data_IF_598617629440
#
_entry.id   IF_598617629440
#
_cell.length_a   1.000
_cell.length_b   1.000
_cell.length_c   1.000
_cell.angle_alpha   90.00
_cell.angle_beta   90.00
_cell.angle_gamma   90.00
#
_symmetry.space_group_name_H-M   'P 1'
#
loop_
_entity.id
_entity.type
_entity.pdbx_description
1 polymer ?
#
# COMPACT_ATOMS: atom_id res chain seq x y z
N UNK A 1 3.33 -14.38 -8.11
CA UNK A 1 2.30 -13.65 -7.00
C UNK A 1 1.73 -14.38 -6.20
N UNK A 2 2.56 -14.38 -5.12
CA UNK A 2 1.33 -15.71 -4.09
C UNK A 2 2.87 -16.75 -2.84
N UNK A 3 3.94 -16.59 -3.50
CA UNK A 3 4.80 -17.13 -1.94
C UNK A 3 4.94 -15.98 -1.08
N UNK A 4 5.35 -16.43 0.34
CA UNK A 4 5.72 -15.31 1.18
C UNK A 4 6.83 -14.27 0.79
N UNK A 5 7.65 -14.51 0.35
CA UNK A 5 9.04 -13.67 -0.58
C UNK A 5 8.80 -12.75 -1.53
N UNK A 6 7.80 -12.77 -2.15
CA UNK A 6 7.92 -12.10 -3.15
C UNK A 6 8.25 -10.83 -3.17
N UNK A 7 7.41 -9.86 -2.11
CA UNK A 7 7.50 -8.48 -1.93
C UNK A 7 9.21 -8.40 -2.28
N UNK A 8 9.68 -8.94 -0.90
CA UNK A 8 11.10 -8.76 -0.72
C UNK A 8 12.22 -8.67 -2.11
N UNK A 9 11.84 -9.73 -2.92
CA UNK A 9 12.27 -9.97 -3.83
C UNK A 9 12.19 -9.34 -4.81
N UNK A 10 11.00 -9.27 -5.12
CA UNK A 10 10.63 -8.17 -6.31
C UNK A 10 11.27 -6.69 -5.58
N UNK A 11 10.85 -6.11 -4.79
CA UNK A 11 11.71 -4.67 -4.10
C UNK A 11 13.28 -5.08 -4.05
N UNK A 12 14.03 -5.80 -3.73
CA UNK A 12 15.50 -5.69 -3.73
C UNK A 12 15.55 -5.49 -5.57
N UNK A 13 14.93 -6.46 -6.58
CA UNK A 13 15.41 -6.74 -7.65
C UNK A 13 14.74 -5.02 -8.37
N UNK A 14 13.48 -4.36 -8.32
CA UNK A 14 13.04 -3.64 -9.02
C UNK A 14 12.81 -2.02 -8.61
N UNK A 15 13.20 -1.94 -7.12
CA UNK A 15 12.60 -0.82 -6.02
C UNK A 15 13.97 -0.76 -4.81
N UNK A 16 14.92 -0.96 -5.25
CA UNK A 16 16.02 -1.36 -3.77
C UNK A 16 15.63 0.01 -2.76
N UNK A 17 15.53 1.29 -3.24
CA UNK A 17 15.04 1.86 -2.31
C UNK A 17 13.69 2.16 -1.21
N UNK A 18 13.14 1.18 -1.51
CA UNK A 18 11.48 0.99 -0.53
C UNK A 18 12.10 -0.40 0.25
N UNK A 19 13.45 -1.05 0.34
CA UNK A 19 14.16 -1.87 1.15
C UNK A 19 13.54 -1.77 2.47
N UNK A 20 14.73 -1.04 2.82
CA UNK A 20 14.59 -0.50 4.12
C UNK A 20 13.17 0.35 4.92
N UNK A 21 12.33 0.40 4.15
CA UNK A 21 11.00 0.90 4.81
C UNK A 21 10.43 -0.66 4.93
N UNK A 22 10.64 -1.24 3.83
CA UNK A 22 9.62 -2.57 4.05
C UNK A 22 9.98 -3.78 5.42
N UNK A 23 11.49 -3.44 5.91
CA UNK A 23 11.76 -4.24 6.59
C UNK A 23 11.28 -3.45 7.92
N UNK A 24 11.37 -2.43 8.60
CA UNK A 24 10.22 -1.69 9.04
C UNK A 24 8.68 -2.02 9.45
N UNK A 25 8.02 -3.25 8.30
CA UNK A 25 6.65 -3.15 7.86
C UNK A 25 6.21 -4.77 8.22
N UNK A 26 5.58 -5.46 8.57
CA UNK A 26 4.90 -6.62 8.67
C UNK A 26 4.32 -7.36 7.24
N UNK A 27 5.22 -7.84 6.30
CA UNK A 27 4.99 -7.99 5.63
C UNK A 27 4.28 -9.66 5.46
N UNK A 28 2.71 -9.58 4.85
CA UNK A 28 1.76 -10.72 5.15
C UNK A 28 1.27 -11.16 3.32
N UNK A 29 1.34 -12.71 3.13
CA UNK A 29 1.04 -12.99 1.94
C UNK A 29 -0.38 -13.73 2.16
N UNK A 30 -1.78 -12.69 2.32
CA UNK A 30 -2.81 -13.47 2.17
C UNK A 30 -3.24 -14.99 1.52
N UNK A 31 -3.01 -14.60 0.31
CA UNK A 31 -3.02 -16.18 -0.40
C UNK A 31 -2.22 -17.51 0.22
N UNK A 32 -1.07 -16.75 0.41
CA UNK A 32 0.18 -17.94 1.13
C UNK A 32 -0.57 -18.83 2.21
N UNK A 33 -0.92 -17.39 3.18
CA UNK A 33 -1.82 -17.97 4.62
C UNK A 33 -3.06 -19.13 4.37
N UNK A 34 -3.73 -18.95 3.39
CA UNK A 34 -5.49 -18.88 3.39
C UNK A 34 -5.92 -19.65 2.27
N UNK A 35 -5.11 -19.89 1.28
CA UNK A 35 -5.16 -20.48 -0.11
C UNK A 35 -5.68 -21.90 0.11
N UNK A 36 -5.22 -22.83 0.97
CA UNK A 36 -5.31 -24.02 1.36
C UNK A 36 -6.55 -24.46 2.22
N UNK A 37 -7.26 -22.93 2.78
CA UNK A 37 -8.54 -23.32 3.43
C UNK A 37 -9.54 -22.55 2.28
N UNK A 38 -9.30 -22.00 1.84
CA UNK A 38 -10.49 -21.19 0.52
C UNK A 38 -9.93 -21.50 -0.69
N UNK A 39 -9.65 -22.29 -1.48
CA UNK A 39 -9.12 -22.52 -2.90
C UNK A 39 -9.85 -21.64 -3.57
N UNK A 40 -9.06 -21.02 -4.47
CA UNK A 40 -9.62 -20.00 -5.87
C UNK A 40 -10.87 -18.92 -5.03
N UNK A 41 -10.53 -17.90 -3.57
CA UNK A 41 -11.13 -17.35 -2.99
C UNK A 41 -10.32 -16.38 -2.42
N UNK A 42 -9.69 -15.37 -3.30
CA UNK A 42 -8.40 -14.05 -3.12
C UNK A 42 -9.42 -12.96 -2.03
N UNK A 43 -11.00 -13.28 -2.15
CA UNK A 43 -11.75 -12.41 -0.89
C UNK A 43 -11.95 -12.96 0.41
N UNK A 44 -12.26 -14.00 0.73
CA UNK A 44 -11.79 -15.17 1.78
C UNK A 44 -10.50 -14.89 2.15
N UNK A 45 -9.16 -15.19 1.54
CA UNK A 45 -7.84 -14.90 1.68
C UNK A 45 -7.89 -13.57 2.64
N UNK A 46 -8.46 -12.22 1.90
CA UNK A 46 -7.95 -10.99 1.98
C UNK A 46 -9.14 -11.13 4.11
N UNK A 47 -9.81 -11.57 3.58
CA UNK A 47 -11.29 -11.11 5.19
C UNK A 47 -10.44 -11.86 6.30
N UNK A 48 -9.60 -12.98 6.04
CA UNK A 48 -9.43 -13.72 7.31
C UNK A 48 -7.43 -13.54 7.59
N UNK A 49 -7.09 -12.88 6.58
CA UNK A 49 -5.66 -11.83 7.07
C UNK A 49 -6.07 -10.63 7.80
N UNK A 50 -6.82 -9.89 7.30
CA UNK A 50 -7.48 -8.59 8.06
C UNK A 50 -8.08 -8.78 9.33
N UNK A 51 -9.06 -10.41 9.58
CA UNK A 51 -9.08 -10.50 10.90
C UNK A 51 -8.29 -10.91 11.84
N UNK A 52 -7.05 -11.41 10.79
CA UNK A 52 -5.83 -12.01 11.80
C UNK A 52 -5.25 -10.94 12.49
N UNK A 53 -4.69 -10.16 11.80
CA UNK A 53 -4.18 -8.66 12.44
C UNK A 53 -4.74 -8.03 13.25
N UNK A 54 -6.35 -7.46 13.10
CA UNK A 54 -7.18 -7.18 14.17
C UNK A 54 -7.06 -7.77 15.62
N UNK A 55 -7.82 -9.11 15.02
CA UNK A 55 -7.78 -10.23 16.33
C UNK A 55 -6.18 -9.60 17.31
N UNK A 56 -4.89 -9.67 16.79
CA UNK A 56 -3.64 -9.43 17.08
C UNK A 56 -3.75 -7.76 17.82
N UNK A 57 -3.59 -6.98 17.01
CA UNK A 57 -4.06 -5.80 17.65
C UNK A 57 -4.62 -5.38 19.09
N UNK A 58 -6.09 -6.26 18.83
CA UNK A 58 -6.76 -6.08 19.98
C UNK A 58 -6.71 -6.85 21.39
N UNK A 59 -5.65 -8.34 21.26
CA UNK A 59 -5.05 -9.01 22.03
C UNK A 59 -3.93 -8.24 22.84
N UNK A 60 -3.35 -7.51 22.07
CA UNK A 60 -1.82 -6.56 22.38
C UNK A 60 -2.74 -5.42 22.98
N UNK A 61 -3.82 -5.31 23.50
CA UNK A 61 -4.61 -4.10 24.50
C UNK A 61 -5.13 -3.07 24.01
N UNK A 62 -5.01 -3.02 22.43
CA UNK A 62 -5.41 -1.89 21.57
C UNK A 62 -7.04 -1.92 21.73
N UNK A 63 -7.81 -0.67 22.40
CA UNK A 63 -9.08 -1.03 22.12
C UNK A 63 -9.72 -0.17 21.27
N UNK A 64 -8.55 0.35 20.07
CA UNK A 64 -9.67 0.91 18.88
C UNK A 64 -8.75 0.36 17.75
N UNK A 65 -8.92 0.44 16.53
CA UNK A 65 -7.72 0.60 14.92
C UNK A 65 -8.21 1.93 14.69
N UNK A 66 -6.93 2.66 13.89
CA UNK A 66 -7.38 3.75 12.70
C UNK A 66 -6.66 2.70 11.62
N UNK A 67 -7.65 1.96 10.73
CA UNK A 67 -7.42 1.11 9.66
C UNK A 67 -7.46 2.12 8.13
N UNK A 68 -5.90 2.32 7.42
CA UNK A 68 -6.56 2.97 6.66
C UNK A 68 -5.61 1.73 5.20
N UNK A 69 -6.40 1.44 4.39
CA UNK A 69 -6.62 0.44 2.89
C UNK A 69 -6.50 1.15 2.24
N UNK A 70 -5.08 0.60 1.63
CA UNK A 70 -5.07 0.90 -0.50
C UNK A 70 -5.50 0.12 -0.72
N UNK A 71 -5.52 -0.11 -1.85
CA UNK A 71 -5.88 -1.12 -2.58
C UNK A 71 -6.64 -1.05 -3.97
N UNK A 72 -6.60 -1.85 -5.15
CA UNK A 72 -7.02 -1.76 -6.87
C UNK A 72 -8.13 -2.34 -6.60
N UNK A 73 -8.49 -3.28 -5.41
CA UNK A 73 -9.84 -4.36 -5.70
C UNK A 73 -10.77 -3.95 -4.28
N UNK A 74 -11.97 -4.77 -5.30
CA UNK A 74 -13.26 -3.93 -4.12
C UNK A 74 -13.26 -5.12 -2.66
N UNK A 75 -12.26 -6.48 -3.19
CA UNK A 75 -12.36 -7.47 -1.84
C UNK A 75 -11.07 -6.80 -0.93
N UNK A 76 -10.01 -5.41 -1.14
CA UNK A 76 -9.47 -5.17 -0.30
C UNK A 76 -10.57 -4.30 0.55
N UNK A 77 -11.46 -3.70 -0.04
CA UNK A 77 -12.02 -2.76 0.82
C UNK A 77 -13.05 -3.47 1.53
N UNK A 78 -13.51 -4.49 0.97
CA UNK A 78 -14.43 -5.69 1.78
C UNK A 78 -13.42 -5.88 3.11
N UNK A 79 -12.92 -6.16 2.68
CA UNK A 79 -11.85 -6.62 4.13
C UNK A 79 -11.42 -6.18 5.03
N UNK A 80 -11.31 -4.83 4.59
CA UNK A 80 -11.32 -3.81 6.01
C UNK A 80 -12.58 -3.50 6.81
N UNK A 81 -13.39 -3.55 5.86
CA UNK A 81 -15.23 -3.81 7.20
C UNK A 81 -15.59 -5.00 7.46
N UNK A 82 -15.58 -5.65 6.86
CA UNK A 82 -15.15 -7.31 7.82
C UNK A 82 -13.96 -6.87 9.05
N UNK A 83 -12.96 -6.66 9.23
CA UNK A 83 -12.16 -6.89 10.21
C UNK A 83 -12.76 -5.68 11.54
N UNK A 84 -13.09 -4.06 11.24
CA UNK A 84 -13.66 -3.68 12.21
C UNK A 84 -14.56 -4.36 12.76
N UNK A 85 -15.87 -5.14 12.39
CA UNK A 85 -16.29 -5.93 13.54
C UNK A 85 -15.87 -6.49 13.92
N UNK A 86 -14.72 -7.22 14.49
CA UNK A 86 -13.60 -8.36 14.58
C UNK A 86 -13.35 -7.16 16.09
N UNK A 87 -12.86 -6.00 15.89
CA UNK A 87 -12.73 -5.02 16.78
C UNK A 87 -14.07 -4.58 17.91
N UNK A 88 -13.95 -4.43 19.13
CA UNK A 88 -15.38 -4.06 20.11
C UNK A 88 -15.05 -2.99 20.34
N UNK A 89 -14.27 -1.85 19.79
CA UNK A 89 -13.88 -0.42 20.25
C UNK A 89 -13.82 0.18 19.62
N UNK A 90 -13.84 1.78 19.50
CA UNK A 90 -13.81 2.68 18.38
C UNK A 90 -12.60 2.50 17.09
N UNK A 91 -13.37 2.17 16.02
CA UNK A 91 -12.54 1.81 14.89
C UNK A 91 -12.61 2.64 13.79
N UNK A 92 -11.63 3.28 13.66
CA UNK A 92 -11.55 3.89 12.14
C UNK A 92 -11.47 3.09 11.30
N UNK A 93 -12.07 3.63 9.70
CA UNK A 93 -11.62 2.68 8.58
C UNK A 93 -11.53 3.79 7.52
N UNK A 94 -10.35 3.89 6.73
CA UNK A 94 -10.28 4.83 5.81
C UNK A 94 -9.91 3.66 4.62
N UNK A 95 -10.63 3.76 3.72
CA UNK A 95 -10.44 2.76 2.34
C UNK A 95 -10.26 3.36 1.20
N UNK A 96 -8.97 3.79 0.34
CA UNK A 96 -8.98 4.17 -0.69
C UNK A 96 -8.58 3.48 -2.35
N UNK A 97 -9.74 3.15 -3.00
CA UNK A 97 -9.72 2.35 -4.17
C UNK A 97 -9.09 3.05 -5.32
N UNK A 98 -7.94 2.38 -5.82
CA UNK A 98 -7.16 2.32 -6.98
C UNK A 98 -7.95 1.92 -8.05
N UNK A 99 -7.86 2.63 -9.18
CA UNK A 99 -8.05 1.95 -10.62
C UNK A 99 -7.40 1.17 -10.54
N UNK A 100 -8.19 -0.28 -11.61
CA UNK A 100 -7.78 -1.48 -12.01
C UNK A 100 -7.16 -1.23 -13.31
N UNK A 101 -5.80 -2.20 -13.23
CA UNK A 101 -4.95 -2.22 -14.60
C UNK A 101 -4.79 -0.75 -15.08
N UNK A 102 -4.13 0.40 -14.12
CA UNK A 102 -4.03 1.46 -14.86
C UNK A 102 -2.34 1.21 -15.81
N UNK A 103 -2.24 2.26 -16.52
CA UNK A 103 -1.06 2.57 -17.23
C UNK A 103 0.19 3.14 -16.23
N UNK A 104 1.26 2.80 -16.93
CA UNK A 104 2.16 3.35 -15.44
C UNK A 104 1.90 5.06 -15.68
N UNK A 105 1.67 6.14 -16.19
CA UNK A 105 1.48 7.11 -15.68
C UNK A 105 0.62 7.21 -14.91
N UNK A 106 -0.70 6.65 -15.58
CA UNK A 106 -1.70 6.21 -14.30
C UNK A 106 -1.81 5.96 -12.43
N UNK A 107 -1.19 4.98 -12.70
CA UNK A 107 -0.09 4.49 -11.19
C UNK A 107 0.71 5.56 -10.69
N UNK A 108 1.77 5.78 -11.28
CA UNK A 108 2.63 6.92 -11.06
C UNK A 108 1.34 8.32 -10.15
N UNK A 109 0.85 8.92 -10.85
CA UNK A 109 -0.13 9.43 -11.01
C UNK A 109 -1.26 9.22 -9.75
N UNK A 110 -1.65 7.78 -9.52
CA UNK A 110 -2.42 7.63 -8.34
C UNK A 110 -1.82 7.40 -6.98
N UNK A 111 -0.43 7.24 -7.19
CA UNK A 111 0.56 7.08 -6.16
C UNK A 111 1.21 8.55 -5.65
N UNK A 112 1.33 9.69 -6.18
CA UNK A 112 1.38 10.85 -6.03
C UNK A 112 -0.17 10.88 -5.42
N UNK A 113 -0.88 11.30 -5.67
CA UNK A 113 -1.92 11.86 -5.54
C UNK A 113 -2.69 11.03 -3.84
N UNK A 114 -2.16 9.74 -3.57
CA UNK A 114 -2.24 9.13 -2.19
C UNK A 114 -1.17 9.84 -1.27
N UNK A 115 0.38 9.98 -1.72
CA UNK A 115 1.24 10.67 -0.49
C UNK A 115 0.73 11.60 -0.29
N UNK A 116 0.49 12.87 -1.31
CA UNK A 116 -0.46 13.83 -1.08
C UNK A 116 -1.05 14.02 -0.03
N UNK A 117 -2.26 13.26 0.01
CA UNK A 117 -3.09 13.16 0.87
C UNK A 117 -3.11 12.22 2.06
N UNK A 118 -2.02 11.36 2.66
CA UNK A 118 -1.94 10.73 3.39
C UNK A 118 -2.15 10.87 4.72
N UNK A 119 -1.74 12.07 4.89
CA UNK A 119 -1.67 12.00 6.50
C UNK A 119 -3.03 13.10 6.70
N UNK A 120 -4.01 13.54 6.07
CA UNK A 120 -4.61 13.84 6.16
C UNK A 120 -6.09 12.83 5.98
N UNK A 121 -5.27 11.73 5.40
CA UNK A 121 -6.58 10.78 5.38
C UNK A 121 -5.61 9.80 6.71
N UNK A 122 -5.03 9.67 7.47
CA UNK A 122 -4.37 9.38 8.52
C UNK A 122 -4.72 10.00 10.05
N UNK A 123 -4.66 11.46 10.02
CA UNK A 123 -5.30 12.44 10.69
C UNK A 123 -6.63 12.28 10.56
N UNK A 124 -7.80 12.12 9.80
CA UNK A 124 -8.90 12.05 9.62
C UNK A 124 -9.48 12.09 10.95
N UNK A 125 -10.69 11.97 11.57
CA UNK A 125 -11.77 11.34 12.48
C UNK A 125 -12.37 10.62 13.07
N UNK A 126 -12.82 10.73 11.40
CA UNK A 126 -14.01 9.82 10.56
C UNK A 126 -13.40 8.73 9.67
N UNK A 127 -14.79 7.85 9.79
CA UNK A 127 -14.35 6.66 8.33
C UNK A 127 -14.91 7.29 7.13
N UNK A 128 -14.22 6.83 6.13
CA UNK A 128 -14.01 7.35 4.58
C UNK A 128 -14.32 6.53 4.02
N UNK A 129 -14.54 6.30 2.53
CA UNK A 129 -14.39 5.41 1.68
C UNK A 129 -14.42 6.30 0.54
N UNK A 130 -13.06 6.18 -0.48
CA UNK A 130 -12.79 6.79 -1.49
C UNK A 130 -12.29 6.46 -2.90
N UNK A 131 -12.80 6.31 -3.78
CA UNK A 131 -12.48 5.54 -5.23
C UNK A 131 -11.31 7.24 -5.67
N UNK A 132 -10.32 6.69 -6.17
CA UNK A 132 -9.53 7.56 -7.45
C UNK A 132 -9.50 7.42 -8.36
N UNK A 133 -9.88 8.57 -9.38
CA UNK A 133 -10.57 8.57 -10.16
C UNK A 133 -9.86 10.04 -11.38
N UNK A 134 -9.83 9.57 -12.33
CA UNK A 134 -8.97 10.96 -13.33
C UNK A 134 -10.19 12.25 -13.26
N UNK A 135 -9.91 13.36 -13.04
CA UNK A 135 -10.25 14.44 -13.00
C UNK A 135 -11.02 14.18 -14.59
N UNK A 136 -11.97 14.73 -14.51
CA UNK A 136 -12.15 15.34 -16.14
C UNK A 136 -11.92 17.10 -16.68
N UNK A 137 -11.36 16.60 -17.54
CA UNK A 137 -10.64 18.85 -17.52
C UNK A 137 -12.12 18.84 -18.30
N UNK A 138 -12.35 19.90 -17.82
CA UNK A 138 -13.50 21.36 -18.19
C UNK A 138 -12.79 21.93 -19.39
N UNK A 139 -13.34 22.32 -20.34
CA UNK A 139 -13.40 23.07 -21.39
C UNK A 139 -12.10 23.82 -20.94
N UNK A 140 -12.46 24.80 -19.52
CA UNK A 140 -11.48 26.15 -19.35
C UNK A 140 -10.04 25.65 -18.61
N UNK A 141 -9.89 24.02 -18.53
CA UNK A 141 -8.61 23.92 -18.32
C UNK A 141 -7.49 23.64 -19.59
N UNK A 142 -8.20 23.53 -20.59
CA UNK A 142 -7.33 23.67 -22.28
C UNK A 142 -5.61 24.32 -21.98
N UNK A 143 -5.74 24.87 -21.12
CA UNK A 143 -4.42 25.87 -21.60
C UNK A 143 -3.66 26.14 -19.90
N UNK A 144 -3.52 25.38 -19.49
CA UNK A 144 -2.29 25.02 -17.84
C UNK A 144 -1.64 23.76 -17.93
N UNK A 145 -0.65 23.94 -18.64
CA UNK A 145 0.56 22.80 -19.61
C UNK A 145 1.55 21.85 -18.21
N UNK A 146 1.46 23.09 -17.18
CA UNK A 146 2.26 22.60 -15.93
C UNK A 146 1.72 22.05 -14.68
N UNK A 147 0.52 21.08 -14.64
CA UNK A 147 -0.27 20.81 -13.54
C UNK A 147 0.73 19.19 -13.57
N UNK A 148 1.16 19.03 -11.79
CA UNK A 148 1.60 17.68 -11.74
C UNK A 148 0.64 16.76 -12.18
N UNK A 149 1.37 15.24 -12.52
CA UNK A 149 0.80 14.40 -12.34
C UNK A 149 -0.76 13.66 -11.67
N UNK A 150 -0.18 14.21 -10.10
CA UNK A 150 -1.04 13.84 -9.24
C UNK A 150 -2.41 14.71 -9.62
N UNK A 151 -2.51 16.05 -9.70
CA UNK A 151 -3.18 17.46 -10.16
C UNK A 151 -4.70 16.89 -10.81
N UNK A 152 -4.34 15.67 -11.66
CA UNK A 152 -5.20 15.03 -12.40
C UNK A 152 -6.13 13.75 -11.37
N UNK A 153 -5.57 13.82 -10.81
CA UNK A 153 -5.88 12.62 -9.64
C UNK A 153 -7.05 13.38 -8.35
N UNK A 154 -8.46 12.89 -8.12
CA UNK A 154 -9.46 13.64 -7.38
C UNK A 154 -9.86 11.48 -6.07
N UNK A 155 -9.97 12.22 -4.98
CA UNK A 155 -10.85 11.75 -4.13
C UNK A 155 -12.61 11.63 -4.45
N UNK A 156 -13.23 11.03 -5.46
CA UNK A 156 -14.34 10.45 -4.72
C UNK A 156 -15.18 10.23 -3.87
N UNK A 157 -16.16 11.17 -3.80
CA UNK A 157 -17.17 9.56 -2.30
C UNK A 157 -17.18 8.22 -3.06
N UNK A 158 -16.57 7.14 -2.15
CA UNK A 158 -16.39 5.72 -2.67
C UNK A 158 -18.03 5.47 -2.03
N UNK A 159 -18.24 3.85 -2.96
CA UNK A 159 -19.12 2.76 -1.95
C UNK A 159 -19.42 2.86 -0.77
N UNK A 160 -20.52 2.76 -0.06
CA UNK A 160 -20.54 2.35 1.10
C UNK A 160 -20.25 0.56 1.14
N UNK A 161 -19.09 0.23 1.55
CA UNK A 161 -18.48 -1.20 1.03
C UNK A 161 -19.16 -1.94 2.42
N UNK A 162 -19.58 -1.16 3.68
CA UNK A 162 -20.45 -1.93 4.52
C UNK A 162 -21.72 -1.97 4.54
N UNK A 163 -22.63 -1.54 3.99
CA UNK A 163 -23.62 -2.15 3.03
C UNK A 163 -24.39 -2.86 2.01
N UNK A 164 -23.18 -3.24 1.69
CA UNK A 164 -23.27 -4.22 0.34
C UNK A 164 -23.93 -5.70 0.97
N UNK A 165 -24.90 -6.54 0.52
CA UNK A 165 -25.17 -7.40 0.88
C UNK A 165 -24.26 -8.25 1.18
N UNK A 166 -24.07 -8.91 2.01
CA UNK A 166 -23.67 -10.24 2.68
C UNK A 166 -22.94 -11.08 1.41
N UNK A 167 -22.42 -10.93 0.61
CA UNK A 167 -22.15 -12.02 -0.67
C UNK A 167 -21.62 -13.37 0.25
N UNK A 168 -22.10 -13.97 0.60
CA UNK A 168 -21.53 -14.86 1.80
C UNK A 168 -21.63 -14.25 3.15
N UNK A 169 -22.59 -14.74 4.06
CA UNK A 169 -22.35 -14.54 5.71
C UNK A 169 -21.25 -14.94 5.80
N UNK A 170 -20.27 -14.53 5.94
CA UNK A 170 -18.73 -15.47 6.53
C UNK A 170 -18.95 -15.17 8.11
N UNK A 171 -19.30 -15.78 8.68
CA UNK A 171 -19.24 -16.17 9.84
C UNK A 171 -18.20 -16.64 10.50
N UNK A 172 -17.86 -15.77 11.45
CA UNK A 172 -16.14 -15.86 11.94
C UNK A 172 -16.24 -17.23 12.62
N UNK A 173 -15.52 -18.51 11.57
CA UNK A 173 -15.61 -20.15 12.53
C UNK A 173 -15.36 -20.06 13.66
N UNK A 174 -16.00 -20.57 14.68
CA UNK A 174 -14.92 -20.43 16.19
C UNK A 174 -14.10 -21.49 16.38
N UNK A 175 -13.96 -22.02 15.00
CA UNK A 175 -12.61 -22.80 15.18
C UNK A 175 -11.29 -22.70 14.86
N UNK A 176 -11.40 -21.13 14.88
CA UNK A 176 -9.78 -20.30 14.89
C UNK A 176 -9.14 -20.37 16.10
N UNK A 177 -9.86 -20.93 17.27
CA UNK A 177 -9.05 -20.85 18.59
C UNK A 177 -7.85 -21.82 18.79
N UNK A 178 -7.73 -22.73 18.02
CA UNK A 178 -6.80 -23.30 18.27
C UNK A 178 -5.09 -23.42 17.38
N UNK A 179 -4.48 -22.50 17.03
CA UNK A 179 -2.92 -22.34 16.70
C UNK A 179 -2.26 -21.53 17.15
N UNK A 180 -2.38 -21.53 18.56
CA UNK A 180 -1.12 -20.94 19.44
C UNK A 180 -0.30 -21.65 19.67
N UNK A 181 0.93 -22.08 18.34
CA UNK A 181 1.91 -22.83 18.51
C UNK A 181 2.42 -22.83 17.39
N UNK A 182 2.75 -21.59 16.41
CA UNK A 182 3.95 -21.44 15.62
C UNK A 182 5.10 -20.26 16.21
N UNK A 183 6.06 -20.61 16.66
CA UNK A 183 7.25 -19.89 17.59
C UNK A 183 7.45 -19.33 16.07
N UNK A 184 6.97 -17.97 16.15
CA UNK A 184 7.36 -16.68 15.37
C UNK A 184 7.77 -15.75 16.35
N UNK A 185 8.97 -15.74 16.83
CA UNK A 185 9.62 -14.81 17.22
C UNK A 185 9.55 -13.33 16.40
N UNK A 186 8.59 -12.45 16.42
CA UNK A 186 8.20 -11.36 15.47
C UNK A 186 8.63 -10.33 16.91
N UNK A 187 9.97 -9.29 16.97
CA UNK A 187 10.03 -8.60 17.40
C UNK A 187 9.60 -7.55 17.17
N UNK A 188 8.77 -7.18 17.97
CA UNK A 188 7.76 -6.03 18.01
C UNK A 188 8.35 -4.67 18.08
N UNK A 189 9.24 -3.98 17.39
CA UNK A 189 10.11 -2.93 17.58
C UNK A 189 8.58 -1.75 17.49
N UNK A 190 8.24 -1.23 19.05
CA UNK A 190 7.52 -0.03 18.78
C UNK A 190 8.33 1.20 18.40
N UNK A 191 7.64 2.13 17.77
CA UNK A 191 8.07 3.61 17.60
C UNK A 191 7.28 4.38 17.56
N UNK A 192 6.63 5.47 18.86
CA UNK A 192 6.54 6.70 17.91
C UNK A 192 7.44 7.52 17.00
N UNK A 193 7.47 7.69 16.09
CA UNK A 193 8.35 8.53 15.32
C UNK A 193 7.79 9.01 14.05
N UNK A 194 6.27 9.33 13.32
CA UNK A 194 5.98 9.21 12.52
C UNK A 194 6.44 10.72 11.81
N UNK A 195 7.33 11.78 12.73
CA UNK A 195 7.52 13.02 12.25
C UNK A 195 8.73 13.07 11.85
N UNK A 196 9.66 11.97 11.59
CA UNK A 196 10.95 11.86 10.91
C UNK A 196 11.55 11.92 9.51
N UNK A 197 10.14 11.10 8.85
CA UNK A 197 10.37 10.47 7.57
C UNK A 197 10.33 11.64 6.29
N UNK A 198 9.39 12.73 6.87
CA UNK A 198 9.29 13.45 6.11
C UNK A 198 10.33 15.07 5.45
N UNK A 199 11.42 14.14 6.80
CA UNK A 199 12.65 15.21 6.39
C UNK A 199 13.87 15.17 5.17
N UNK A 200 13.17 13.41 4.50
CA UNK A 200 13.98 13.41 3.47
C UNK A 200 14.09 13.66 2.10
N UNK A 201 12.99 14.28 1.69
CA UNK A 201 12.50 14.57 0.21
C UNK A 201 13.06 16.54 0.30
N UNK A 202 13.99 17.04 1.80
CA UNK A 202 14.10 18.24 1.48
C UNK A 202 15.66 18.62 1.92
N UNK A 203 16.49 17.53 1.20
CA UNK A 203 17.83 18.60 1.17
C UNK A 203 18.77 18.05 -0.36
N UNK A 204 18.67 19.17 -1.14
CA UNK A 204 19.68 19.08 -1.60
C UNK A 204 19.94 19.12 -2.92
N UNK A 205 19.76 19.96 -3.75
CA UNK A 205 20.27 19.92 -5.46
C UNK A 205 22.12 20.24 -4.80
N UNK A 206 22.72 19.23 -5.23
CA UNK A 206 23.99 18.73 -5.95
C UNK A 206 24.10 18.82 -7.15
N UNK A 207 24.63 19.81 -8.14
CA UNK A 207 25.20 19.65 -9.40
C UNK A 207 26.21 19.01 -9.32
N UNK A 208 26.42 18.26 -10.14
CA UNK A 208 27.47 17.31 -10.64
C UNK A 208 27.58 18.37 -11.82
N UNK A 209 28.90 18.84 -11.42
CA UNK A 209 29.84 19.68 -12.12
C UNK A 209 30.24 18.45 -12.85
N UNK A 210 30.35 18.03 -14.56
CA UNK A 210 31.10 17.20 -15.36
C UNK A 210 32.46 17.53 -15.96
N UNK A 211 33.48 17.47 -14.67
CA UNK A 211 34.89 17.84 -15.52
C UNK A 211 34.94 17.66 -16.91
N UNK A 212 34.49 18.00 -18.00
CA UNK A 212 35.39 18.00 -19.58
C UNK A 212 36.64 18.28 -19.49
N UNK A 213 37.46 17.57 -19.00
CA UNK A 213 38.80 17.82 -19.95
C UNK A 213 40.15 16.06 -20.04
N UNK A 214 40.40 16.04 -21.39
CA UNK A 214 41.46 15.54 -21.67
C UNK A 214 42.01 14.30 -20.75
N UNK A 215 42.09 13.45 -22.11
CA UNK A 215 43.34 12.80 -22.45
C UNK A 215 43.31 11.99 -24.35
N UNK A 216 43.55 12.74 -25.15
CA UNK A 216 44.04 12.03 -26.61
C UNK A 216 45.12 11.18 -26.83
N UNK A 217 44.79 9.80 -27.40
CA UNK A 217 45.98 9.58 -28.17
C UNK A 217 46.10 8.54 -28.24
N UNK A 218 46.65 7.62 -29.31
CA UNK A 218 47.30 6.55 -29.59
C UNK A 218 46.67 5.26 -30.52
N UNK A 219 46.59 5.28 -31.51
CA UNK A 219 47.36 4.54 -32.74
C UNK A 219 46.81 3.15 -32.91
N UNK A 220 46.16 2.79 -34.02
CA UNK A 220 45.79 1.39 -34.69
C UNK A 220 47.36 0.55 -34.80
N UNK A 221 47.42 -0.38 -34.48
CA UNK A 221 48.28 -1.12 -35.66
C UNK A 221 47.94 -2.86 -36.40
N UNK A 222 47.46 -2.63 -37.71
CA UNK A 222 47.56 -3.67 -38.56
C UNK A 222 48.90 -4.62 -38.95
N UNK A 223 49.08 -5.36 -38.83
CA UNK A 223 50.37 -5.90 -39.13
C UNK A 223 50.63 -7.43 -39.26
N UNK A 224 50.03 -8.23 -40.48
CA UNK A 224 50.58 -9.55 -40.91
C UNK A 224 51.88 -10.30 -40.19
N UNK A 225 51.40 -10.93 -39.48
CA UNK A 225 51.95 -12.35 -40.38
C UNK A 225 51.62 -14.09 -40.08
#
# INVERSE_FOLDING_TARGET
NGCGTWVQESSKTYLPGVVPTLEMLTVTSARALYEHLNPADPSAWKRRAFSKIARRKRSDGHEGLNLVVLGDQSAEMQAAHCAAKVLQGPSLIKTVKFVESPSVEQLIGQLLKVAEELDNLVSAVVSSSSDLSKRRLTSENKGKQDASCAAFWTFSSGRDWGKLPSVLSWEPDEGDREESSVNEVDVIQEFGAFDEIMRITDTGHEEVEVDDDFMVGGQARRGTK
#
